data_IF_126788198448
#
_entry.id   IF_126788198448
#
_cell.length_a   1.000
_cell.length_b   1.000
_cell.length_c   1.000
_cell.angle_alpha   90.00
_cell.angle_beta   90.00
_cell.angle_gamma   90.00
#
_symmetry.space_group_name_H-M   'P 1'
#
loop_
_entity.id
_entity.type
_entity.pdbx_description
1 polymer ?
#
# COMPACT_ATOMS: atom_id res chain seq x y z
N UNK A 1 -22.35 -31.90 66.31
CA UNK A 1 -21.02 -31.48 65.80
C UNK A 1 -21.20 -32.11 64.71
N UNK A 2 -21.12 -30.83 63.45
CA UNK A 2 -21.14 -30.46 62.01
C UNK A 2 -20.39 -30.19 61.51
N UNK A 3 -19.46 -30.49 60.39
CA UNK A 3 -18.32 -30.42 60.10
C UNK A 3 -18.67 -29.50 58.92
N UNK A 4 -18.76 -27.89 58.73
CA UNK A 4 -18.65 -27.68 57.32
C UNK A 4 -16.96 -27.21 56.85
N UNK A 5 -17.45 -28.32 55.67
CA UNK A 5 -16.26 -28.65 54.30
C UNK A 5 -16.03 -26.87 53.72
N UNK A 6 -14.78 -26.24 53.98
CA UNK A 6 -14.51 -24.67 53.17
C UNK A 6 -14.04 -24.88 51.86
N UNK A 7 -14.61 -26.00 51.56
CA UNK A 7 -13.51 -26.50 50.16
C UNK A 7 -14.67 -26.23 48.91
N UNK A 8 -15.74 -25.57 49.03
CA UNK A 8 -16.13 -25.04 47.92
C UNK A 8 -15.78 -24.42 46.65
N UNK A 9 -14.90 -25.68 45.94
CA UNK A 9 -14.18 -25.68 45.01
C UNK A 9 -13.86 -24.30 44.49
N UNK A 10 -12.85 -24.16 44.07
CA UNK A 10 -12.01 -23.26 43.12
C UNK A 10 -12.30 -23.46 41.60
N UNK A 11 -13.05 -24.76 41.04
CA UNK A 11 -13.11 -25.50 40.27
C UNK A 11 -14.75 -25.42 39.95
N UNK A 12 -15.35 -24.86 40.80
CA UNK A 12 -16.83 -23.95 40.67
C UNK A 12 -16.98 -22.42 39.94
N UNK A 13 -15.65 -21.89 40.78
CA UNK A 13 -15.81 -20.78 39.85
C UNK A 13 -14.85 -20.81 38.82
N UNK A 14 -13.95 -21.77 38.40
CA UNK A 14 -13.91 -22.21 37.03
C UNK A 14 -14.81 -22.42 36.34
N UNK A 15 -15.68 -23.65 36.44
CA UNK A 15 -16.61 -23.73 35.59
C UNK A 15 -17.59 -22.86 35.01
N UNK A 16 -17.73 -21.51 36.09
CA UNK A 16 -18.52 -20.50 35.51
C UNK A 16 -17.83 -19.78 34.41
N UNK A 17 -16.60 -19.46 34.82
CA UNK A 17 -15.92 -18.56 33.60
C UNK A 17 -15.78 -19.57 32.39
N UNK A 18 -15.57 -20.69 32.42
CA UNK A 18 -15.49 -21.09 31.21
C UNK A 18 -16.78 -21.45 30.37
N UNK A 19 -17.99 -21.93 31.36
CA UNK A 19 -19.55 -21.71 30.13
C UNK A 19 -19.57 -19.72 29.65
N UNK A 20 -19.41 -19.24 30.30
CA UNK A 20 -19.52 -17.81 30.04
C UNK A 20 -18.69 -17.45 28.53
N UNK A 21 -17.52 -17.95 28.73
CA UNK A 21 -16.46 -17.93 27.45
C UNK A 21 -16.96 -18.31 26.72
N UNK A 22 -17.47 -19.59 26.41
CA UNK A 22 -18.40 -20.42 25.48
C UNK A 22 -19.33 -19.87 24.74
N UNK A 23 -20.44 -19.54 25.70
CA UNK A 23 -21.48 -18.69 25.26
C UNK A 23 -21.02 -17.20 24.34
N UNK A 24 -20.05 -16.74 24.87
CA UNK A 24 -19.52 -15.65 24.20
C UNK A 24 -18.91 -16.21 22.69
N UNK A 25 -18.17 -16.66 22.68
CA UNK A 25 -17.55 -17.75 21.48
C UNK A 25 -18.40 -17.64 20.38
N UNK A 26 -20.01 -18.91 21.10
CA UNK A 26 -20.80 -19.29 20.22
C UNK A 26 -21.22 -17.93 19.74
N UNK A 27 -21.80 -16.94 20.58
CA UNK A 27 -22.08 -15.57 19.90
C UNK A 27 -21.50 -14.50 19.17
N UNK A 28 -20.44 -14.72 19.13
CA UNK A 28 -19.12 -14.29 18.00
C UNK A 28 -19.41 -14.68 16.95
N UNK A 29 -19.73 -16.37 17.11
CA UNK A 29 -19.41 -16.97 15.59
C UNK A 29 -20.97 -16.83 14.79
N UNK A 30 -22.04 -16.91 15.81
CA UNK A 30 -24.19 -16.84 15.55
C UNK A 30 -23.93 -15.96 15.44
N UNK A 31 -23.51 -14.66 15.71
CA UNK A 31 -23.84 -13.32 15.00
C UNK A 31 -24.00 -13.38 13.26
N UNK A 32 -24.86 -13.54 12.95
CA UNK A 32 -25.10 -13.42 11.39
C UNK A 32 -24.32 -11.96 11.15
N UNK A 33 -23.72 -11.78 10.08
CA UNK A 33 -23.02 -10.95 9.57
C UNK A 33 -24.49 -9.87 9.24
N UNK A 34 -24.45 -8.49 9.56
CA UNK A 34 -25.74 -7.68 9.36
C UNK A 34 -25.41 -7.33 7.96
N UNK A 35 -26.16 -8.41 6.87
CA UNK A 35 -26.06 -7.32 5.97
C UNK A 35 -27.49 -6.58 6.05
N UNK A 36 -26.87 -5.38 5.54
CA UNK A 36 -27.38 -3.69 5.24
C UNK A 36 -28.76 -4.25 4.51
N UNK A 37 -29.62 -4.60 4.97
CA UNK A 37 -31.07 -4.74 4.08
C UNK A 37 -31.16 -3.38 3.15
N UNK A 38 -31.20 -3.45 2.14
CA UNK A 38 -31.14 -2.10 1.31
C UNK A 38 -32.63 -2.59 0.73
N UNK A 39 -33.27 -1.63 1.45
CA UNK A 39 -35.01 -1.30 1.18
C UNK A 39 -35.21 -0.70 0.07
N UNK A 40 -35.47 -1.39 -1.03
CA UNK A 40 -36.00 -0.52 -2.34
C UNK A 40 -35.41 -0.83 -3.62
N UNK A 41 -36.13 -2.16 -4.38
CA UNK A 41 -36.47 -2.28 -5.90
C UNK A 41 -37.00 -3.43 -6.03
N UNK A 42 -38.53 -3.17 -6.07
CA UNK A 42 -39.46 -4.66 -6.53
C UNK A 42 -38.58 -5.24 -7.99
N UNK A 43 -39.03 -6.20 -8.69
CA UNK A 43 -39.01 -6.81 -9.99
C UNK A 43 -38.44 -8.15 -9.80
N UNK A 44 -38.85 -9.30 -9.53
CA UNK A 44 -39.56 -10.26 -10.47
C UNK A 44 -38.57 -11.28 -11.06
N UNK A 45 -38.91 -12.51 -10.55
CA UNK A 45 -38.78 -13.91 -10.87
C UNK A 45 -37.54 -14.43 -11.51
N UNK A 46 -37.09 -15.60 -10.89
CA UNK A 46 -35.93 -16.07 -11.69
C UNK A 46 -34.92 -16.95 -10.38
N UNK A 47 -34.85 -18.56 -10.26
CA UNK A 47 -33.84 -18.85 -9.55
C UNK A 47 -32.74 -18.69 -8.59
N UNK A 48 -32.80 -19.35 -7.53
CA UNK A 48 -31.41 -19.29 -6.68
C UNK A 48 -30.26 -19.11 -6.74
N UNK A 49 -30.17 -18.61 -7.76
CA UNK A 49 -28.50 -18.20 -7.57
C UNK A 49 -28.12 -17.19 -7.10
N UNK A 50 -27.06 -16.84 -6.51
CA UNK A 50 -26.28 -15.89 -5.96
C UNK A 50 -26.51 -14.38 -7.07
N UNK A 51 -26.58 -13.20 -6.87
CA UNK A 51 -27.03 -12.31 -7.71
C UNK A 51 -25.60 -12.31 -8.85
N UNK A 52 -25.27 -11.97 -9.52
CA UNK A 52 -24.40 -11.88 -10.22
C UNK A 52 -23.21 -10.72 -9.76
N UNK A 53 -21.89 -10.72 -10.09
CA UNK A 53 -21.31 -10.04 -9.25
C UNK A 53 -21.26 -8.80 -10.01
N UNK A 54 -21.14 -7.70 -9.29
CA UNK A 54 -21.13 -6.03 -9.17
C UNK A 54 -19.99 -5.79 -10.17
N UNK A 55 -19.85 -4.72 -10.81
CA UNK A 55 -18.48 -4.22 -11.63
C UNK A 55 -17.56 -3.83 -10.55
N UNK A 56 -18.08 -2.96 -9.70
CA UNK A 56 -16.70 -3.45 -8.24
C UNK A 56 -16.73 -4.26 -8.22
N UNK A 57 -16.96 -5.35 -7.68
CA UNK A 57 -16.23 -6.46 -7.46
C UNK A 57 -15.65 -7.19 -8.16
N UNK A 58 -15.92 -7.18 -9.29
CA UNK A 58 -14.99 -7.87 -10.68
C UNK A 58 -13.95 -7.16 -11.26
N UNK A 59 -14.05 -5.51 -11.04
CA UNK A 59 -12.67 -4.57 -10.71
C UNK A 59 -11.67 -5.17 -9.64
N UNK A 60 -12.71 -5.23 -7.98
CA UNK A 60 -11.65 -5.40 -7.11
C UNK A 60 -10.81 -6.60 -6.89
N UNK A 61 -11.64 -7.82 -7.68
CA UNK A 61 -10.94 -9.34 -7.83
C UNK A 61 -9.70 -9.25 -8.96
N UNK A 62 -9.98 -8.28 -9.94
CA UNK A 62 -8.96 -8.13 -11.15
C UNK A 62 -7.71 -7.76 -10.18
N UNK A 63 -7.95 -6.04 -9.56
CA UNK A 63 -6.90 -5.83 -8.65
C UNK A 63 -5.86 -6.47 -8.25
N UNK A 64 -6.84 -7.31 -7.47
CA UNK A 64 -6.20 -8.21 -6.22
C UNK A 64 -5.38 -9.50 -7.21
N UNK A 65 -6.30 -9.64 -7.95
CA UNK A 65 -5.11 -10.90 -9.27
C UNK A 65 -3.62 -10.40 -9.58
N UNK A 66 -4.13 -8.66 -10.39
CA UNK A 66 -3.10 -7.95 -10.73
C UNK A 66 -1.35 -8.25 -9.59
N UNK A 67 -1.91 -7.32 -8.19
CA UNK A 67 -1.07 -7.91 -7.17
C UNK A 67 -0.60 -8.91 -6.84
N UNK A 68 -1.14 -10.53 -7.29
CA UNK A 68 -0.47 -11.35 -6.85
C UNK A 68 0.44 -11.52 -7.85
N UNK A 69 0.18 -11.50 -9.29
CA UNK A 69 0.76 -11.33 -10.30
C UNK A 69 2.07 -11.04 -10.18
N UNK A 70 1.95 -9.73 -9.94
CA UNK A 70 3.31 -8.13 -9.29
C UNK A 70 3.78 -9.28 -8.65
N UNK A 71 3.48 -9.88 -7.27
CA UNK A 71 4.36 -10.62 -6.08
C UNK A 71 5.41 -11.29 -6.79
N UNK A 72 4.14 -12.26 -7.54
CA UNK A 72 5.32 -13.17 -8.02
C UNK A 72 6.40 -13.02 -9.17
N UNK A 73 5.95 -12.43 -9.86
CA UNK A 73 7.35 -11.61 -10.72
C UNK A 73 8.52 -10.82 -10.14
N UNK A 74 8.06 -10.44 -8.63
CA UNK A 74 9.02 -9.58 -8.19
C UNK A 74 9.59 -10.70 -7.08
N UNK A 75 9.47 -11.79 -7.10
CA UNK A 75 9.68 -12.41 -6.33
C UNK A 75 11.40 -12.73 -5.90
N UNK A 76 11.84 -12.78 -6.97
CA UNK A 76 13.51 -12.34 -7.67
C UNK A 76 14.23 -12.14 -6.53
N UNK A 77 13.71 -10.70 -6.69
CA UNK A 77 14.43 -9.64 -6.55
C UNK A 77 14.40 -8.78 -4.87
N UNK A 78 12.77 -9.54 -4.25
CA UNK A 78 12.64 -9.94 -3.00
C UNK A 78 13.59 -10.47 -2.11
N UNK A 79 13.76 -11.83 -2.40
CA UNK A 79 14.85 -12.83 -2.23
C UNK A 79 16.15 -12.13 -1.94
N UNK A 80 16.71 -11.39 -2.83
CA UNK A 80 17.97 -10.71 -3.15
C UNK A 80 17.78 -9.17 -2.72
N UNK A 81 17.16 -8.88 -1.83
CA UNK A 81 16.69 -7.56 -0.79
C UNK A 81 16.34 -6.24 -1.65
N UNK A 82 16.60 -6.65 -3.21
CA UNK A 82 16.54 -5.09 -4.03
C UNK A 82 15.58 -4.59 -4.05
N UNK A 83 13.87 -5.13 -3.44
CA UNK A 83 13.02 -5.24 -3.62
C UNK A 83 12.17 -5.16 -2.71
N UNK A 84 11.24 -4.50 -1.99
CA UNK A 84 10.39 -4.39 -0.76
C UNK A 84 8.83 -4.66 -1.61
N UNK A 85 8.63 -5.93 -1.06
CA UNK A 85 6.35 -5.69 -1.89
C UNK A 85 6.06 -5.86 -0.43
N UNK A 86 4.97 -4.69 -0.46
CA UNK A 86 4.07 -3.97 0.83
C UNK A 86 2.92 -4.47 0.03
N UNK A 87 2.41 -5.27 -0.17
CA UNK A 87 0.96 -6.35 -0.66
C UNK A 87 -0.06 -5.38 -0.09
N UNK A 88 -0.57 -5.46 0.92
CA UNK A 88 -1.36 -4.32 2.08
C UNK A 88 -1.87 -3.44 1.56
N UNK A 89 -0.56 -2.20 1.77
CA UNK A 89 -0.35 -0.99 1.33
C UNK A 89 0.06 -0.56 -0.35
N UNK A 90 -0.03 -1.80 -1.02
CA UNK A 90 0.12 -1.77 -2.65
C UNK A 90 1.52 -0.54 -2.65
N UNK A 91 2.60 -0.94 -2.26
CA UNK A 91 3.83 -0.35 -1.98
C UNK A 91 4.87 -1.28 -2.44
N UNK A 92 5.71 -0.74 -3.82
CA UNK A 92 6.75 -1.52 -4.48
C UNK A 92 8.02 -0.48 -4.07
N UNK A 93 8.69 -1.10 -3.09
CA UNK A 93 10.12 -0.22 -2.61
C UNK A 93 11.01 -0.97 -3.00
N UNK A 94 11.63 -0.12 -4.18
CA UNK A 94 13.39 -0.17 -4.52
C UNK A 94 14.36 0.27 -3.20
N UNK A 95 15.32 -0.41 -2.47
CA UNK A 95 15.80 0.02 -1.31
C UNK A 95 17.22 0.25 -1.55
N UNK A 96 18.03 1.16 -0.49
CA UNK A 96 19.02 1.81 -0.88
C UNK A 96 20.43 1.38 -1.98
N UNK A 97 20.36 -0.40 -2.34
CA UNK A 97 21.51 -1.17 -2.63
C UNK A 97 20.96 -0.81 -4.44
N UNK A 98 19.49 0.30 -4.11
CA UNK A 98 19.35 0.42 -5.83
C UNK A 98 20.07 1.33 -6.46
N UNK A 99 20.70 2.47 -5.56
CA UNK A 99 21.05 3.33 -6.21
C UNK A 99 22.63 3.20 -5.77
N UNK A 100 23.61 4.16 -6.87
CA UNK A 100 25.11 4.27 -5.94
C UNK A 100 24.90 5.29 -5.57
N UNK A 101 25.91 5.23 -3.89
CA UNK A 101 26.15 6.08 -3.26
C UNK A 101 25.96 7.67 -3.82
N UNK A 102 25.70 8.28 -3.08
CA UNK A 102 25.25 9.67 -3.40
C UNK A 102 24.75 10.12 -5.04
N UNK A 103 24.04 9.76 -5.72
CA UNK A 103 24.13 9.52 -6.61
C UNK A 103 22.20 9.15 -6.86
N UNK A 104 21.61 9.71 -8.43
CA UNK A 104 20.71 9.05 -8.56
C UNK A 104 20.79 8.55 -9.59
N UNK A 105 22.00 7.86 -10.36
CA UNK A 105 22.33 6.62 -11.30
C UNK A 105 21.43 5.26 -10.48
N UNK A 106 21.01 4.65 -11.08
CA UNK A 106 20.39 3.12 -10.74
C UNK A 106 22.10 2.27 -10.77
N UNK A 107 21.94 1.08 -9.68
CA UNK A 107 22.71 0.22 -10.21
C UNK A 107 22.39 -0.41 -11.65
N UNK A 108 23.39 -1.46 -11.76
CA UNK A 108 23.23 -2.53 -12.57
C UNK A 108 21.81 -3.41 -12.05
N UNK A 109 22.05 -4.08 -11.15
CA UNK A 109 21.09 -4.85 -10.22
C UNK A 109 19.94 -4.14 -10.28
N UNK A 110 19.34 -2.58 -9.80
CA UNK A 110 18.50 -1.97 -9.18
C UNK A 110 17.83 -1.63 -11.16
N UNK A 111 18.62 -1.29 -12.48
CA UNK A 111 18.26 -1.56 -13.55
C UNK A 111 17.55 -2.65 -14.22
N UNK A 112 18.02 -3.40 -13.91
CA UNK A 112 17.09 -5.40 -14.23
C UNK A 112 16.13 -5.35 -13.58
N UNK A 113 16.17 -4.95 -11.86
CA UNK A 113 15.11 -4.90 -11.32
C UNK A 113 13.28 -4.10 -11.46
N UNK A 114 14.01 -2.71 -11.96
CA UNK A 114 12.86 -2.32 -12.85
C UNK A 114 12.64 -2.45 -13.94
N UNK A 115 13.69 -2.37 -14.93
CA UNK A 115 12.77 -3.23 -16.18
C UNK A 115 12.44 -4.46 -16.15
N UNK A 116 12.32 -5.62 -15.51
CA UNK A 116 11.60 -6.71 -14.85
C UNK A 116 9.97 -6.26 -14.52
N UNK A 117 10.27 -5.06 -14.34
CA UNK A 117 8.36 -4.86 -13.83
C UNK A 117 8.15 -3.90 -14.31
N UNK A 118 9.19 -2.96 -15.04
CA UNK A 118 8.71 -1.94 -16.02
C UNK A 118 7.55 -2.28 -17.06
N UNK A 119 7.52 -3.12 -17.71
CA UNK A 119 6.22 -3.90 -18.67
C UNK A 119 5.08 -4.04 -18.29
N UNK A 120 4.99 -5.06 -17.08
CA UNK A 120 3.93 -5.42 -16.39
C UNK A 120 3.22 -3.39 -15.62
N UNK A 121 3.97 -2.90 -15.16
CA UNK A 121 3.14 -1.63 -14.85
C UNK A 121 2.96 -1.03 -15.91
N UNK A 122 3.77 -0.96 -16.76
CA UNK A 122 3.16 -0.17 -17.88
C UNK A 122 2.08 -0.45 -18.48
N UNK A 123 1.86 -1.97 -18.76
CA UNK A 123 0.71 -2.49 -19.32
C UNK A 123 -0.87 -2.30 -18.81
N UNK A 124 -0.07 -2.55 -17.12
CA UNK A 124 -1.23 -2.27 -16.47
C UNK A 124 -2.51 -1.00 -16.31
N UNK A 125 -1.23 0.04 -16.48
CA UNK A 125 -1.24 1.51 -16.73
C UNK A 125 -2.68 1.84 -17.95
N UNK A 126 -1.90 1.20 -18.70
CA UNK A 126 -2.83 1.10 -20.38
C UNK A 126 -4.21 0.80 -20.05
N UNK A 127 -4.17 -0.51 -19.87
CA UNK A 127 -5.63 -1.28 -19.31
C UNK A 127 -6.55 -0.76 -18.02
N UNK A 128 -6.26 -0.38 -17.17
CA UNK A 128 -6.67 0.48 -16.44
C UNK A 128 -6.66 1.82 -16.49
N UNK A 129 -7.75 2.62 -16.67
CA UNK A 129 -7.31 3.99 -16.62
C UNK A 129 -7.77 4.81 -15.47
N UNK A 130 -8.10 3.89 -14.14
CA UNK A 130 -8.77 4.32 -13.02
C UNK A 130 -7.46 4.29 -12.25
N UNK A 131 -6.27 3.22 -12.99
CA UNK A 131 -4.83 3.46 -11.97
C UNK A 131 -3.99 4.53 -11.80
N UNK A 132 -3.58 5.22 -11.24
CA UNK A 132 -2.49 5.87 -10.89
C UNK A 132 -1.05 5.45 -10.22
N UNK A 133 -0.34 5.76 -10.33
CA UNK A 133 0.64 4.61 -9.89
C UNK A 133 1.85 6.11 -9.47
N UNK A 134 2.25 6.43 -8.29
CA UNK A 134 3.25 7.31 -7.92
C UNK A 134 4.31 7.27 -7.49
N UNK A 135 5.33 7.59 -8.70
CA UNK A 135 6.99 7.50 -8.03
C UNK A 135 7.12 8.30 -6.79
N UNK A 136 7.54 7.51 -5.45
CA UNK A 136 7.95 8.68 -4.83
C UNK A 136 9.77 8.33 -4.16
N UNK A 137 10.48 8.78 -4.36
CA UNK A 137 11.82 8.99 -3.98
C UNK A 137 11.94 9.63 -2.52
N UNK A 138 12.82 8.52 -1.84
CA UNK A 138 13.17 9.56 -0.28
C UNK A 138 14.90 9.17 0.34
N UNK A 139 14.90 10.10 0.98
CA UNK A 139 16.38 10.03 1.42
C UNK A 139 16.36 9.89 3.20
N UNK A 140 17.67 9.66 3.59
CA UNK A 140 17.77 9.75 5.01
C UNK A 140 17.98 10.78 5.45
N UNK A 141 17.71 11.29 6.70
CA UNK A 141 18.08 13.05 7.27
C UNK A 141 20.05 13.26 6.92
N UNK A 142 21.02 12.67 6.15
CA UNK A 142 22.04 12.85 6.09
C UNK A 142 21.93 13.67 5.04
N UNK A 143 22.78 15.11 5.53
CA UNK A 143 22.42 16.50 4.70
C UNK A 143 23.38 16.05 3.35
N UNK A 144 23.12 15.79 2.43
CA UNK A 144 24.20 15.97 1.27
C UNK A 144 24.62 17.31 1.16
N UNK A 145 25.83 17.40 0.93
CA UNK A 145 26.33 19.00 0.51
C UNK A 145 26.53 19.00 -1.13
N UNK A 146 26.28 19.60 -2.01
CA UNK A 146 26.75 20.07 -3.64
C UNK A 146 26.81 19.12 -4.44
N UNK A 147 26.59 18.02 -4.58
CA UNK A 147 27.09 16.90 -5.33
C UNK A 147 26.94 17.35 -7.26
N UNK A 148 27.82 17.07 -7.63
CA UNK A 148 27.87 16.77 -9.21
C UNK A 148 28.69 15.09 -9.95
N UNK A 149 27.48 14.60 -10.21
CA UNK A 149 27.39 13.30 -10.89
C UNK A 149 26.96 12.82 -11.77
N UNK A 150 27.33 12.36 -12.93
CA UNK A 150 26.89 12.13 -14.22
C UNK A 150 25.16 11.93 -14.34
N UNK A 151 24.34 11.45 -13.54
CA UNK A 151 23.03 11.35 -13.19
C UNK A 151 22.28 12.22 -12.90
N UNK A 152 22.82 13.74 -12.72
CA UNK A 152 22.74 15.21 -12.30
C UNK A 152 23.02 16.36 -11.44
N UNK A 153 22.28 17.14 -11.32
CA UNK A 153 22.81 17.99 -10.37
C UNK A 153 21.58 18.04 -9.34
N UNK A 154 22.53 18.16 -7.66
CA UNK A 154 21.23 18.28 -6.44
C UNK A 154 21.92 19.34 -5.69
N UNK A 155 21.32 20.04 -5.09
CA UNK A 155 21.45 21.15 -3.65
C UNK A 155 21.21 20.33 -2.64
N UNK A 156 20.28 19.34 -2.87
CA UNK A 156 19.34 18.98 -1.04
C UNK A 156 18.92 17.54 -1.74
N UNK A 157 18.19 17.15 -0.62
CA UNK A 157 17.75 15.86 -0.41
C UNK A 157 16.60 15.51 -1.06
N UNK A 158 16.04 17.11 -1.15
CA UNK A 158 14.31 16.82 -1.85
C UNK A 158 14.67 16.86 -3.64
N UNK A 159 16.10 17.07 -4.03
CA UNK A 159 15.87 17.38 -5.46
C UNK A 159 17.12 15.99 -5.66
N UNK A 160 18.00 15.22 -5.02
CA UNK A 160 18.35 14.45 -5.34
C UNK A 160 17.34 12.96 -5.35
N UNK A 161 16.12 13.06 -4.04
CA UNK A 161 15.19 12.10 -4.37
C UNK A 161 14.37 12.09 -5.36
N UNK A 162 14.45 13.33 -5.90
CA UNK A 162 12.88 13.85 -6.80
C UNK A 162 13.42 13.23 -8.63
N UNK A 163 14.87 13.27 -8.49
CA UNK A 163 16.00 12.60 -9.72
C UNK A 163 16.24 11.16 -10.11
N UNK A 164 16.33 11.04 -8.64
CA UNK A 164 15.84 9.03 -8.07
C UNK A 164 14.67 8.46 -8.88
N UNK A 165 13.69 9.21 -8.14
CA UNK A 165 12.37 8.48 -8.85
C UNK A 165 11.86 9.21 -10.45
N UNK A 166 12.36 9.85 -10.89
CA UNK A 166 12.75 10.37 -12.02
C UNK A 166 13.53 9.43 -13.05
N UNK A 167 14.14 8.98 -12.32
CA UNK A 167 15.19 8.02 -13.32
C UNK A 167 14.28 6.22 -13.30
N UNK A 168 13.64 6.34 -12.27
CA UNK A 168 12.74 4.87 -11.82
C UNK A 168 11.63 5.30 -12.90
N UNK A 169 11.25 6.08 -12.94
CA UNK A 169 9.92 6.51 -13.76
C UNK A 169 10.17 6.70 -15.25
N UNK A 170 11.55 7.16 -15.89
CA UNK A 170 12.10 6.94 -17.04
C UNK A 170 11.77 5.63 -17.69
N UNK A 171 12.38 4.40 -16.91
CA UNK A 171 12.13 3.08 -17.51
C UNK A 171 11.07 2.63 -18.04
N UNK A 172 10.23 2.56 -16.29
CA UNK A 172 8.40 2.29 -16.98
C UNK A 172 7.91 3.22 -17.77
N UNK A 173 7.88 4.47 -18.18
CA UNK A 173 7.30 5.50 -19.24
C UNK A 173 7.87 5.02 -20.33
N UNK A 174 9.16 4.40 -20.86
CA UNK A 174 9.25 3.87 -21.38
C UNK A 174 8.46 3.39 -22.90
N UNK A 175 7.80 2.82 -22.36
CA UNK A 175 6.39 1.94 -23.19
C UNK A 175 5.40 2.40 -22.44
N UNK A 176 5.07 3.68 -22.43
CA UNK A 176 3.94 3.57 -22.08
C UNK A 176 3.30 5.02 -23.55
N UNK A 177 1.84 4.92 -23.47
CA UNK A 177 1.10 5.97 -24.15
C UNK A 177 1.36 7.47 -23.86
N UNK A 178 1.18 9.36 -24.27
CA UNK A 178 1.03 10.04 -23.20
C UNK A 178 0.15 10.18 -22.15
N UNK A 179 -0.74 9.02 -22.20
CA UNK A 179 -2.26 9.33 -21.58
C UNK A 179 -1.90 8.17 -20.32
N UNK A 180 -1.25 7.56 -20.65
CA UNK A 180 -0.71 6.45 -19.42
C UNK A 180 0.44 7.20 -18.35
N UNK A 181 1.30 7.81 -19.29
CA UNK A 181 2.43 8.67 -18.84
C UNK A 181 2.40 9.38 -17.99
N UNK A 182 0.80 10.27 -18.06
CA UNK A 182 0.36 11.30 -17.37
C UNK A 182 -0.47 10.85 -15.63
N UNK A 183 -0.94 9.25 -15.56
CA UNK A 183 -0.91 8.29 -14.48
C UNK A 183 0.17 7.82 -13.45
N UNK A 184 1.73 8.39 -13.68
CA UNK A 184 3.03 8.24 -13.61
C UNK A 184 3.66 9.36 -12.47
N UNK A 185 2.96 10.13 -11.98
CA UNK A 185 3.06 11.50 -11.05
C UNK A 185 5.21 10.53 -10.61
N UNK A 186 5.87 11.84 -10.41
CA UNK A 186 7.21 11.63 -9.90
C UNK A 186 6.87 12.84 -8.35
N UNK A 187 7.19 12.04 -7.44
CA UNK A 187 7.70 13.12 -5.96
C UNK A 187 8.46 12.56 -5.30
N UNK A 188 9.44 13.73 -4.92
CA UNK A 188 10.71 13.77 -3.92
C UNK A 188 10.26 14.29 -2.71
N UNK A 189 10.59 13.43 -1.57
CA UNK A 189 10.04 13.70 -0.38
C UNK A 189 11.63 14.41 0.92
N UNK A 190 12.68 13.79 0.16
CA UNK A 190 13.79 13.98 1.24
C UNK A 190 13.64 13.34 1.68
N UNK A 191 13.97 14.18 3.22
CA UNK A 191 14.40 13.13 4.44
C UNK A 191 12.75 13.31 5.04
N UNK A 192 11.56 13.90 4.46
CA UNK A 192 10.46 14.25 5.45
C UNK A 192 9.36 13.02 5.64
N UNK A 193 9.83 12.24 4.80
CA UNK A 193 8.67 10.76 5.29
C UNK A 193 9.56 9.68 5.32
N UNK A 194 11.12 9.62 6.83
CA UNK A 194 11.53 8.57 7.09
C UNK A 194 10.65 7.53 7.47
N UNK A 195 11.27 5.82 6.67
CA UNK A 195 10.54 5.04 7.74
C UNK A 195 10.99 4.47 8.52
N UNK A 196 12.24 4.61 9.03
CA UNK A 196 12.96 4.57 10.06
C UNK A 196 13.26 5.92 10.92
N UNK A 197 12.16 6.01 11.52
CA UNK A 197 12.35 7.28 12.96
C UNK A 197 13.24 7.40 13.80
N UNK A 198 13.43 6.09 14.01
CA UNK A 198 14.68 5.76 15.52
C UNK A 198 15.49 6.21 14.96
N UNK A 199 16.36 5.58 13.72
CA UNK A 199 17.64 6.05 13.35
C UNK A 199 17.35 6.64 11.84
N UNK A 200 17.16 8.01 11.68
CA UNK A 200 16.83 8.82 10.83
C UNK A 200 18.12 8.64 9.53
N UNK A 201 19.09 8.15 9.78
CA UNK A 201 20.19 8.28 8.64
C UNK A 201 20.38 6.80 8.49
N UNK A 202 19.48 6.33 9.03
CA UNK A 202 19.69 4.27 8.44
C UNK A 202 19.40 3.75 6.93
N UNK A 203 19.91 3.09 6.39
CA UNK A 203 19.96 2.99 4.80
C UNK A 203 18.50 2.23 4.46
N UNK A 204 17.81 2.27 5.36
CA UNK A 204 16.02 1.74 4.81
C UNK A 204 15.14 3.03 4.65
N UNK A 205 15.83 4.22 4.89
CA UNK A 205 15.17 5.66 4.38
C UNK A 205 15.68 6.03 3.19
N UNK A 206 16.50 5.62 2.71
CA UNK A 206 17.16 5.66 1.14
C UNK A 206 16.27 4.64 0.18
N UNK A 207 15.02 5.44 -0.28
CA UNK A 207 14.52 4.28 -1.06
C UNK A 207 13.49 5.14 -2.21
N UNK A 208 13.35 4.37 -3.37
CA UNK A 208 12.18 4.91 -4.56
C UNK A 208 10.63 3.92 -3.89
N UNK A 209 9.66 4.65 -4.01
CA UNK A 209 8.45 3.94 -3.54
C UNK A 209 7.31 3.58 -4.97
N UNK A 210 6.86 2.70 -5.45
CA UNK A 210 6.12 2.85 -6.67
C UNK A 210 4.79 2.64 -5.61
N UNK A 211 3.57 3.59 -5.61
CA UNK A 211 2.23 3.41 -4.73
C UNK A 211 1.29 3.42 -5.75
N UNK A 212 0.87 2.31 -5.64
CA UNK A 212 -0.61 1.72 -6.81
C UNK A 212 -1.71 2.67 -5.64
N UNK A 213 -2.54 3.72 -6.72
CA UNK A 213 -4.00 3.74 -6.17
C UNK A 213 -4.93 4.36 -7.14
N UNK A 214 -5.99 3.41 -6.79
CA UNK A 214 -7.05 3.11 -7.93
C UNK A 214 -8.01 4.37 -7.45
N UNK A 215 -9.09 5.30 -8.30
CA UNK A 215 -9.98 6.56 -8.47
C UNK A 215 -10.95 5.95 -7.35
N UNK A 216 -11.20 5.04 -7.15
CA UNK A 216 -12.45 4.67 -5.87
C UNK A 216 -11.95 4.89 -4.42
N UNK A 217 -10.35 4.35 -4.25
CA UNK A 217 -9.81 4.04 -2.93
C UNK A 217 -9.32 5.22 -2.38
N UNK A 218 -9.56 6.71 -3.28
CA UNK A 218 -9.79 8.03 -2.32
C UNK A 218 -10.35 7.88 -0.72
N UNK A 219 -10.11 7.90 0.17
CA UNK A 219 -11.03 8.26 1.51
C UNK A 219 -12.06 9.50 0.65
N UNK A 220 -13.22 9.36 0.51
CA UNK A 220 -14.18 10.43 0.70
C UNK A 220 -13.87 11.58 1.54
N UNK A 221 -12.90 12.39 1.74
CA UNK A 221 -12.27 13.78 2.22
C UNK A 221 -13.34 14.80 2.33
N UNK A 222 -14.22 15.05 3.38
CA UNK A 222 -14.62 16.27 4.08
C UNK A 222 -15.70 17.09 3.22
N UNK A 223 -16.82 16.50 2.66
CA UNK A 223 -17.76 17.48 3.18
C UNK A 223 -18.02 18.37 4.23
N UNK A 224 -17.41 19.04 4.96
CA UNK A 224 -17.41 19.87 5.79
C UNK A 224 -16.42 20.93 6.88
N UNK A 225 -16.60 21.63 5.63
CA UNK A 225 -16.30 23.26 5.50
C UNK A 225 -17.30 24.02 5.79
N UNK A 226 -18.17 24.32 6.78
CA UNK A 226 -18.79 25.04 7.43
C UNK A 226 -18.37 26.39 7.28
N UNK A 227 -18.53 27.30 6.69
CA UNK A 227 -18.60 28.45 6.54
C UNK A 227 -19.26 29.25 7.77
N UNK A 228 -18.28 29.64 8.78
CA UNK A 228 -18.68 30.54 9.81
C UNK A 228 -18.59 31.83 9.36
N UNK A 229 -19.61 32.02 9.20
CA UNK A 229 -19.91 33.67 8.73
C UNK A 229 -19.29 34.24 9.68
N UNK A 230 -18.42 34.99 9.52
CA UNK A 230 -17.84 36.42 10.38
C UNK A 230 -18.79 37.30 10.14
N UNK A 231 -19.60 37.41 11.08
CA UNK A 231 -20.43 38.57 11.28
C UNK A 231 -20.27 39.37 12.26
N UNK A 232 -19.90 40.59 12.20
CA UNK A 232 -19.71 41.94 12.59
C UNK A 232 -18.42 41.92 13.62
#
# INVERSE_FOLDING_TARGET
MSHHNPWMSIADLFSGVLVIMIVLFAAVIALPRVTRSVHGATSATGDGGAPPPTAAQVRALEREAFLDALGQRLNPFIRDRTIRFDRPNRIVAFEDVSFQVASACLTPEASRAVAAIASTVAQQLEQDQALTVGVEGHSDALQIRRLLRGCGWFSDNTQLSTLRATSVRSVIAAGLSPEARARLPVTGWGPDRLRNTIDPYAAENRRVELRFVWLNDAPAQGEGAQAQDAGL
#
